data_IF_781212707165
#
_entry.id   IF_781212707165
#
_cell.length_a   1.000
_cell.length_b   1.000
_cell.length_c   1.000
_cell.angle_alpha   90.00
_cell.angle_beta   90.00
_cell.angle_gamma   90.00
#
_symmetry.space_group_name_H-M   'P 1'
#
loop_
_entity.id
_entity.type
_entity.pdbx_description
1 polymer ?
#
# COMPACT_ATOMS: atom_id res chain seq x y z
N UNK A 1 -8.34 -20.44 -31.40
CA UNK A 1 -7.21 -19.38 -30.13
C UNK A 1 -7.27 -18.24 -30.50
N UNK A 2 -7.94 -16.97 -30.17
CA UNK A 2 -7.54 -15.56 -30.49
C UNK A 2 -6.53 -15.38 -29.62
N UNK A 3 -5.65 -15.03 -30.38
CA UNK A 3 -4.63 -14.03 -29.51
C UNK A 3 -4.92 -12.68 -29.43
N UNK A 4 -5.39 -12.05 -27.84
CA UNK A 4 -5.57 -10.85 -27.24
C UNK A 4 -4.35 -10.34 -27.60
N UNK A 5 -3.57 -9.82 -28.10
CA UNK A 5 -2.75 -8.44 -28.56
C UNK A 5 -2.99 -7.59 -27.80
N UNK A 6 -2.02 -7.72 -26.32
CA UNK A 6 -1.99 -6.38 -25.86
C UNK A 6 -1.87 -5.22 -26.15
N UNK A 7 -2.75 -4.42 -26.64
CA UNK A 7 -2.54 -3.30 -26.85
C UNK A 7 -1.74 -2.04 -26.00
N UNK A 8 -0.64 -1.67 -26.40
CA UNK A 8 -0.43 -0.80 -25.56
C UNK A 8 -0.45 0.51 -25.30
N UNK A 9 -1.06 0.93 -24.30
CA UNK A 9 -1.85 2.44 -23.76
C UNK A 9 -0.89 3.17 -24.37
N UNK A 10 -1.28 4.07 -25.24
CA UNK A 10 -0.60 5.02 -26.35
C UNK A 10 -0.99 6.40 -25.35
N UNK A 11 -1.67 6.48 -24.12
CA UNK A 11 -1.91 7.65 -23.26
C UNK A 11 -1.98 7.42 -21.99
N UNK A 12 -1.65 8.38 -21.21
CA UNK A 12 -2.40 8.32 -19.65
C UNK A 12 -3.65 7.66 -19.38
N UNK A 13 -4.50 8.96 -19.60
CA UNK A 13 -5.90 8.25 -20.19
C UNK A 13 -6.36 7.29 -20.40
N UNK A 14 -5.58 6.83 -21.21
CA UNK A 14 -6.61 4.93 -21.30
C UNK A 14 -5.30 4.22 -20.63
N UNK A 15 -4.58 4.16 -20.09
CA UNK A 15 -4.11 3.66 -18.88
C UNK A 15 -4.56 3.64 -17.28
N UNK A 16 -5.05 4.79 -16.82
CA UNK A 16 -5.20 5.21 -15.96
C UNK A 16 -6.70 4.39 -15.39
N UNK A 17 -7.62 4.23 -16.16
CA UNK A 17 -8.58 2.98 -15.51
C UNK A 17 -8.71 1.27 -15.77
N UNK A 18 -7.41 1.42 -16.15
CA UNK A 18 -7.19 -0.13 -15.72
C UNK A 18 -5.86 -0.11 -15.28
N UNK A 19 -4.70 0.80 -14.55
CA UNK A 19 -4.10 0.95 -12.88
C UNK A 19 -4.63 1.05 -12.17
N UNK A 20 -6.16 1.68 -12.30
CA UNK A 20 -7.25 2.02 -10.84
C UNK A 20 -8.04 0.72 -10.60
N UNK A 21 -8.39 0.10 -11.67
CA UNK A 21 -9.11 -1.46 -11.16
C UNK A 21 -7.94 -2.37 -10.69
N UNK A 22 -6.95 -2.42 -11.27
CA UNK A 22 -5.90 -3.22 -10.94
C UNK A 22 -5.28 -2.90 -9.09
N UNK A 23 -6.11 -1.19 -8.82
CA UNK A 23 -5.74 -1.03 -7.31
C UNK A 23 -7.06 -1.06 -6.63
N UNK A 24 -8.42 -1.65 -7.21
CA UNK A 24 -9.36 -1.67 -6.95
C UNK A 24 -9.72 -2.86 -5.53
N UNK A 25 -8.47 -3.84 -5.57
CA UNK A 25 -8.77 -4.81 -4.22
C UNK A 25 -9.32 -4.02 -2.58
N UNK A 26 -10.04 -4.12 -2.47
CA UNK A 26 -10.89 -3.91 -1.25
C UNK A 26 -9.74 -4.22 0.23
N UNK A 27 -9.00 -5.56 -0.10
CA UNK A 27 -8.36 -6.03 1.12
C UNK A 27 -6.86 -5.34 1.05
N UNK A 28 -6.13 -4.81 0.14
CA UNK A 28 -5.01 -4.02 -0.13
C UNK A 28 -5.41 -2.69 0.56
N UNK A 29 -6.95 -2.39 0.52
CA UNK A 29 -6.95 -1.41 0.56
C UNK A 29 -7.20 -1.09 2.18
N UNK A 30 -8.21 -1.89 2.62
CA UNK A 30 -7.90 -2.31 4.55
C UNK A 30 -6.73 -2.48 5.11
N UNK A 31 -6.00 -3.48 4.53
CA UNK A 31 -4.26 -3.83 4.80
C UNK A 31 -3.39 -2.32 5.17
N UNK A 32 -3.62 -1.72 3.81
CA UNK A 32 -2.88 -0.25 3.76
C UNK A 32 -3.52 0.65 5.22
N UNK A 33 -5.15 1.35 5.20
CA UNK A 33 -5.20 1.47 6.36
C UNK A 33 -4.93 1.14 7.80
N UNK A 34 -5.04 -0.19 7.87
CA UNK A 34 -4.42 -1.09 9.13
C UNK A 34 -3.03 -0.81 9.58
N UNK A 35 -1.99 -0.80 8.25
CA UNK A 35 -0.89 -0.50 8.30
C UNK A 35 -0.13 1.16 8.77
N UNK A 36 -1.04 1.64 8.00
CA UNK A 36 -1.01 3.08 8.56
C UNK A 36 -1.46 3.80 10.28
N UNK A 37 -2.28 3.06 10.40
CA UNK A 37 -3.01 3.17 11.67
C UNK A 37 -1.74 2.49 12.78
N UNK A 38 -1.19 1.32 12.10
CA UNK A 38 0.40 0.61 13.45
C UNK A 38 1.08 1.28 13.15
N UNK A 39 1.42 2.02 11.96
CA UNK A 39 2.72 3.30 12.15
C UNK A 39 2.86 4.23 12.79
N UNK A 40 0.88 4.87 12.97
CA UNK A 40 0.92 6.26 14.35
C UNK A 40 1.04 5.77 15.45
N UNK A 41 0.96 4.20 16.01
CA UNK A 41 0.66 3.74 17.03
C UNK A 41 1.71 3.71 17.72
N UNK A 42 3.05 3.04 16.88
CA UNK A 42 4.47 2.64 17.06
C UNK A 42 4.79 4.37 17.41
N UNK A 43 4.52 4.85 16.62
CA UNK A 43 4.98 6.38 16.80
C UNK A 43 4.78 6.92 18.19
N UNK A 44 3.40 6.75 18.09
CA UNK A 44 2.83 7.31 19.84
C UNK A 44 3.46 6.38 20.96
N UNK A 45 3.52 4.89 20.97
CA UNK A 45 4.18 4.77 21.33
C UNK A 45 5.34 4.73 21.96
N UNK A 46 6.22 5.27 20.98
CA UNK A 46 8.00 5.29 20.95
C UNK A 46 8.12 6.47 21.74
N UNK A 47 7.13 7.63 21.18
CA UNK A 47 7.08 8.88 21.93
C UNK A 47 6.44 8.63 23.17
N UNK A 48 5.44 8.18 23.82
CA UNK A 48 5.30 7.86 25.43
C UNK A 48 5.79 7.21 26.01
N UNK A 49 6.86 6.39 25.53
CA UNK A 49 8.09 5.23 26.16
C UNK A 49 9.18 6.00 26.34
N UNK A 50 9.70 6.78 25.46
CA UNK A 50 11.24 7.06 24.54
C UNK A 50 11.62 5.90 24.12
N UNK A 51 11.11 4.63 23.95
CA UNK A 51 11.91 3.30 23.70
C UNK A 51 12.16 3.75 21.90
N UNK A 52 13.12 4.45 21.38
CA UNK A 52 12.74 4.62 20.49
C UNK A 52 13.61 3.43 19.04
N UNK A 53 14.09 2.33 19.66
CA UNK A 53 14.01 1.48 19.39
C UNK A 53 13.11 0.85 18.16
N UNK A 54 11.74 1.20 18.63
CA UNK A 54 10.50 0.37 18.35
C UNK A 54 10.06 1.07 17.01
N UNK A 55 11.01 2.68 16.54
CA UNK A 55 11.21 3.31 15.04
C UNK A 55 11.30 2.67 13.86
N UNK A 56 12.32 1.29 14.64
CA UNK A 56 12.66 0.69 13.29
C UNK A 56 11.91 -0.66 12.91
N UNK A 57 10.44 -0.79 13.32
CA UNK A 57 9.65 -1.33 13.12
C UNK A 57 7.91 -0.67 11.99
N UNK A 58 8.27 0.54 11.92
CA UNK A 58 7.41 1.42 10.97
C UNK A 58 7.68 0.78 9.77
N UNK A 59 8.70 0.79 9.62
CA UNK A 59 9.03 0.52 7.68
C UNK A 59 8.44 -0.83 7.10
N UNK A 60 8.82 -1.60 8.44
CA UNK A 60 7.96 -3.01 8.56
C UNK A 60 6.64 -3.05 8.47
N UNK A 61 5.63 -2.33 9.50
CA UNK A 61 4.31 -2.26 9.34
C UNK A 61 3.93 -1.41 8.61
N UNK A 62 4.55 -0.42 7.73
CA UNK A 62 3.78 0.39 6.84
C UNK A 62 3.63 -0.55 5.44
N UNK A 63 5.27 -0.69 5.28
CA UNK A 63 5.56 -1.73 3.75
C UNK A 63 5.01 -3.12 3.79
N UNK A 64 4.65 -3.68 4.64
CA UNK A 64 4.04 -5.17 5.07
C UNK A 64 2.79 -5.15 5.03
N UNK A 65 1.88 -3.99 4.95
CA UNK A 65 0.79 -3.74 4.96
C UNK A 65 0.51 -3.31 3.63
N UNK A 66 0.90 -2.50 3.42
CA UNK A 66 0.71 -1.59 1.88
C UNK A 66 0.75 -2.45 0.89
N UNK A 67 1.67 -3.45 0.81
CA UNK A 67 2.01 -3.76 -0.12
C UNK A 67 1.28 -5.29 -0.52
N UNK A 68 0.22 -5.51 -0.21
CA UNK A 68 -0.87 -7.04 -0.40
C UNK A 68 -1.77 -6.72 -1.39
#
# INVERSE_FOLDING_TARGET
>A
MTAQTTERYQSFAEFYPYYLQEHSNPVCRRLHYAGSLLVLAILAYALLTQQWLWLLAMPLAGYGFAWV
#
